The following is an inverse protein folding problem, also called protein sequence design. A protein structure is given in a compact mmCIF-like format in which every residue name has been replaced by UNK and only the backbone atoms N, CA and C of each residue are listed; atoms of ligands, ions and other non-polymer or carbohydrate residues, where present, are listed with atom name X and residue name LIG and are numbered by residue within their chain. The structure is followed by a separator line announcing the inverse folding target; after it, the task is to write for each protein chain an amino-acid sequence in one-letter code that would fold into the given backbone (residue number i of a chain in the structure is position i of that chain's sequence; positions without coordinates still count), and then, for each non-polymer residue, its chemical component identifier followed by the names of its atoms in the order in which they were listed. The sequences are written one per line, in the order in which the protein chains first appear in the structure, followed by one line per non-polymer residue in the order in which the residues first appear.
data_IF_274848517582
#
_entry.id   IF_274848517582
#
_cell.length_a   1.000
_cell.length_b   1.000
_cell.length_c   1.000
_cell.angle_alpha   90.00
_cell.angle_beta   90.00
_cell.angle_gamma   90.00
#
_symmetry.space_group_name_H-M   'P 1'
#
loop_
_entity.id
_entity.type
_entity.pdbx_description
1 polymer ?
#
# COMPACT_ATOMS: atom_id res chain seq x y z
N UNK A 1 -15.65 -2.91 16.81
CA UNK A 1 -16.94 -2.85 16.63
C UNK A 1 -17.96 -1.68 17.11
N UNK A 2 -17.98 -0.89 17.84
CA UNK A 2 -18.37 0.65 17.79
C UNK A 2 -18.64 1.43 16.07
N UNK A 3 -18.06 1.00 15.62
CA UNK A 3 -17.82 1.63 14.20
C UNK A 3 -18.88 1.20 13.38
N UNK A 4 -19.51 -0.15 13.62
CA UNK A 4 -19.95 -1.20 12.81
C UNK A 4 -21.35 -1.24 13.74
N UNK A 5 -21.58 -1.11 15.05
CA UNK A 5 -23.12 -1.60 15.54
C UNK A 5 -23.47 0.02 15.98
N UNK A 6 -22.86 0.88 16.19
CA UNK A 6 -23.23 2.33 16.81
C UNK A 6 -23.29 3.26 16.26
N UNK A 7 -22.43 3.41 14.86
CA UNK A 7 -21.91 4.35 14.34
C UNK A 7 -22.44 4.02 13.03
N UNK A 8 -22.76 2.69 12.04
CA UNK A 8 -23.35 2.20 11.28
C UNK A 8 -22.14 3.07 9.92
N UNK A 9 -20.58 2.57 10.14
CA UNK A 9 -20.01 3.78 9.43
C UNK A 9 -18.86 2.55 8.38
N UNK A 10 -18.76 1.26 9.07
CA UNK A 10 -18.50 0.25 8.29
C UNK A 10 -19.18 -0.76 7.80
N UNK A 11 -19.14 -1.83 7.09
CA UNK A 11 -19.74 -2.86 7.13
C UNK A 11 -18.92 -3.90 8.31
N UNK A 12 -19.83 -5.51 8.54
CA UNK A 12 -19.08 -6.42 9.31
C UNK A 12 -17.32 -6.54 9.50
N UNK A 13 -17.02 -6.21 10.78
CA UNK A 13 -15.42 -6.11 11.00
C UNK A 13 -15.16 -7.53 11.03
N UNK A 14 -15.87 -8.76 11.28
CA UNK A 14 -14.97 -9.85 11.73
C UNK A 14 -15.31 -10.60 10.44
N UNK A 15 -14.55 -10.80 9.44
CA UNK A 15 -14.35 -10.56 7.99
C UNK A 15 -12.91 -11.90 8.18
N UNK A 16 -13.37 -12.68 7.12
CA UNK A 16 -11.71 -13.19 6.77
C UNK A 16 -11.62 -12.91 5.53
N UNK A 17 -12.50 -13.03 4.61
CA UNK A 17 -11.69 -12.21 3.35
C UNK A 17 -11.52 -10.89 2.99
N UNK A 18 -10.84 -10.47 2.17
CA UNK A 18 -10.06 -9.89 1.22
C UNK A 18 -10.83 -9.72 -0.02
N UNK A 19 -11.85 -9.82 -0.24
CA UNK A 19 -12.69 -9.69 -1.62
C UNK A 19 -13.90 -9.23 -1.67
N UNK A 20 -14.30 -8.53 -2.40
CA UNK A 20 -15.88 -8.11 -2.48
C UNK A 20 -16.43 -9.09 -3.85
N UNK A 21 -17.51 -9.00 -3.79
CA UNK A 21 -18.16 -9.39 -5.01
C UNK A 21 -18.57 -8.26 -5.98
N UNK A 22 -19.07 -8.74 -6.69
CA UNK A 22 -19.10 -7.46 -8.08
C UNK A 22 -20.12 -6.87 -7.90
N UNK A 23 -21.46 -6.85 -7.14
CA UNK A 23 -22.33 -6.10 -6.96
C UNK A 23 -22.34 -5.13 -5.73
N UNK A 24 -21.26 -5.45 -5.00
CA UNK A 24 -20.76 -4.29 -3.58
C UNK A 24 -19.76 -3.22 -4.21
N UNK A 25 -18.83 -4.05 -5.65
CA UNK A 25 -18.25 -2.89 -6.68
C UNK A 25 -18.52 -2.08 -7.00
N UNK A 26 -20.27 -2.17 -7.51
CA UNK A 26 -20.93 -1.50 -7.80
C UNK A 26 -21.26 -0.15 -6.92
N UNK A 27 -21.44 -0.21 -5.63
CA UNK A 27 -21.26 1.06 -5.04
C UNK A 27 -19.91 1.52 -4.53
N UNK A 28 -18.88 0.98 -5.21
CA UNK A 28 -17.60 1.49 -4.58
C UNK A 28 -17.37 3.32 -5.43
N UNK A 29 -17.97 3.79 -6.44
CA UNK A 29 -18.01 4.97 -7.02
C UNK A 29 -18.75 6.10 -6.28
N UNK A 30 -19.95 5.65 -5.24
CA UNK A 30 -20.86 6.42 -4.08
C UNK A 30 -19.71 6.39 -3.25
N UNK A 31 -19.23 5.71 -2.54
CA UNK A 31 -18.37 5.65 -1.59
C UNK A 31 -16.76 6.61 -1.93
N UNK A 32 -16.63 6.52 -2.57
CA UNK A 32 -15.49 7.15 -2.91
C UNK A 32 -16.18 8.62 -2.95
N UNK A 33 -17.03 8.58 -4.02
CA UNK A 33 -17.67 10.06 -3.60
C UNK A 33 -18.19 11.13 -2.38
N UNK A 34 -18.67 10.50 -1.27
CA UNK A 34 -19.15 10.58 -0.16
C UNK A 34 -17.29 11.00 1.11
N UNK A 35 -16.20 10.52 0.77
CA UNK A 35 -14.61 10.52 1.04
C UNK A 35 -14.63 12.54 -0.12
N UNK A 36 -15.05 12.60 -0.67
CA UNK A 36 -14.85 13.93 -1.38
C UNK A 36 -14.81 15.04 -0.24
N UNK A 37 -15.52 15.08 0.78
CA UNK A 37 -15.91 16.13 1.68
C UNK A 37 -15.15 15.86 3.01
N UNK A 38 -14.84 14.45 3.33
CA UNK A 38 -13.37 14.14 4.24
C UNK A 38 -12.38 14.97 3.74
N UNK A 39 -11.86 15.39 5.19
CA UNK A 39 -10.71 16.23 5.09
C UNK A 39 -9.35 15.91 4.55
N UNK A 40 -9.28 14.14 4.80
CA UNK A 40 -7.86 13.74 4.91
C UNK A 40 -7.63 12.78 3.20
N UNK A 41 -8.96 12.95 2.76
CA UNK A 41 -8.95 12.35 1.72
C UNK A 41 -9.32 13.12 0.42
N UNK A 42 -10.05 14.30 0.91
CA UNK A 42 -10.35 15.10 -0.84
C UNK A 42 -9.28 15.05 -1.80
N UNK A 43 -8.29 15.75 -1.68
CA UNK A 43 -7.76 15.57 -2.73
C UNK A 43 -7.25 14.53 -3.34
N UNK A 44 -7.27 13.45 -2.85
CA UNK A 44 -7.15 12.27 -3.59
C UNK A 44 -8.27 12.10 -4.26
N UNK A 45 -9.46 11.63 -3.66
CA UNK A 45 -10.49 11.69 -4.02
C UNK A 45 -11.52 12.21 -5.23
N UNK A 46 -10.84 13.33 -5.05
CA UNK A 46 -11.51 14.06 -6.31
C UNK A 46 -10.69 13.56 -7.65
N UNK A 47 -9.17 13.90 -7.72
CA UNK A 47 -7.97 12.75 -8.58
C UNK A 47 -8.99 11.31 -9.30
N UNK A 48 -9.09 10.45 -8.01
CA UNK A 48 -9.31 8.84 -8.21
C UNK A 48 -11.25 8.95 -8.58
N UNK A 49 -11.70 9.88 -8.81
CA UNK A 49 -13.01 9.77 -9.47
C UNK A 49 -13.35 10.07 -10.61
N UNK A 50 -12.27 10.54 -11.43
CA UNK A 50 -11.70 10.51 -13.15
C UNK A 50 -11.15 9.61 -13.59
N UNK A 51 -10.64 8.27 -12.70
CA UNK A 51 -10.11 7.02 -13.38
C UNK A 51 -11.33 6.03 -13.09
N UNK A 52 -10.47 4.66 -13.99
CA UNK A 52 -11.22 3.18 -13.85
C UNK A 52 -10.55 3.03 -12.21
N UNK A 53 -11.39 2.55 -11.62
CA UNK A 53 -11.37 1.79 -10.40
C UNK A 53 -10.81 0.66 -10.56
N UNK A 54 -9.24 -0.03 -9.60
CA UNK A 54 -8.93 -1.42 -9.99
C UNK A 54 -9.30 -2.50 -9.07
N UNK A 55 -9.60 -3.39 -9.73
CA UNK A 55 -10.67 -4.60 -9.75
C UNK A 55 -10.73 -5.81 -9.43
N UNK A 56 -8.81 -5.97 -8.72
CA UNK A 56 -8.14 -6.65 -8.68
C UNK A 56 -8.47 -7.23 -6.76
N UNK A 57 -9.35 -6.80 -6.26
CA UNK A 57 -9.97 -7.15 -4.59
C UNK A 57 -11.41 -7.48 -5.38
N UNK A 58 -11.98 -7.73 -6.29
CA UNK A 58 -13.81 -7.59 -7.30
C UNK A 58 -13.32 -9.18 -7.52
N UNK A 59 -13.84 -10.00 -6.67
CA UNK A 59 -13.84 -11.65 -7.04
C UNK A 59 -14.89 -12.09 -6.35
N UNK A 60 -16.15 -12.98 -6.55
CA UNK A 60 -17.23 -13.42 -5.99
C UNK A 60 -16.88 -14.28 -5.83
N UNK A 61 -16.06 -15.51 -6.04
CA UNK A 61 -15.27 -17.07 -5.88
C UNK A 61 -14.66 -16.66 -4.58
N UNK A 62 -14.01 -15.74 -3.91
CA UNK A 62 -13.15 -15.84 -3.28
C UNK A 62 -13.76 -15.09 -2.01
N UNK A 63 -15.20 -14.15 -2.31
CA UNK A 63 -16.09 -14.21 -1.01
C UNK A 63 -16.25 -15.27 0.16
N UNK A 64 -15.75 -15.11 1.22
CA UNK A 64 -16.28 -15.54 2.29
C UNK A 64 -17.64 -15.56 2.72
N UNK A 65 -18.26 -16.12 4.30
CA UNK A 65 -19.29 -16.09 4.76
C UNK A 65 -19.81 -14.49 4.49
N UNK A 66 -18.49 -13.58 5.09
CA UNK A 66 -18.96 -11.96 4.71
C UNK A 66 -17.67 -11.41 3.55
N UNK A 67 -18.02 -10.24 2.74
CA UNK A 67 -17.17 -9.49 2.04
C UNK A 67 -16.62 -9.01 2.91
N UNK A 68 -15.01 -8.35 2.16
CA UNK A 68 -14.01 -7.65 2.88
C UNK A 68 -14.67 -6.10 3.83
N UNK A 69 -13.75 -5.42 4.57
CA UNK A 69 -14.06 -4.72 5.48
C UNK A 69 -14.05 -3.23 4.61
N UNK A 70 -15.32 -2.47 4.11
CA UNK A 70 -15.61 -1.40 3.78
C UNK A 70 -16.02 -0.15 4.41
N UNK A 71 -16.06 1.04 4.31
CA UNK A 71 -16.85 1.74 4.88
C UNK A 71 -18.00 1.97 4.27
N UNK A 72 -19.57 2.56 5.17
CA UNK A 72 -20.93 2.67 4.38
C UNK A 72 -21.01 3.86 3.48
N UNK A 73 -22.04 4.74 3.56
CA UNK A 73 -22.55 5.38 2.87
C UNK A 73 -22.79 6.51 3.80
N UNK A 74 -23.07 6.19 5.28
CA UNK A 74 -22.98 6.82 6.06
C UNK A 74 -21.85 8.07 6.34
N UNK A 75 -22.08 9.19 6.71
CA UNK A 75 -21.19 10.31 7.15
C UNK A 75 -20.45 10.35 8.89
N UNK A 76 -19.46 10.18 8.89
CA UNK A 76 -19.20 10.06 10.26
C UNK A 76 -19.14 11.42 11.23
N UNK A 77 -19.87 11.20 12.06
CA UNK A 77 -20.04 12.55 13.13
C UNK A 77 -18.91 12.72 14.01
N UNK A 78 -18.71 12.89 15.17
CA UNK A 78 -17.53 13.36 16.26
C UNK A 78 -17.50 12.09 16.66
N UNK A 79 -16.08 11.42 15.61
CA UNK A 79 -15.34 10.04 17.01
C UNK A 79 -14.99 10.44 17.63
N UNK A 80 -14.26 9.68 18.92
CA UNK A 80 -13.07 9.62 19.36
C UNK A 80 -12.17 9.51 18.53
N UNK A 81 -10.98 9.71 19.17
CA UNK A 81 -9.36 9.84 18.40
C UNK A 81 -8.98 8.16 17.58
N UNK A 82 -8.95 7.44 18.55
CA UNK A 82 -8.92 5.78 18.34
C UNK A 82 -9.98 5.36 17.26
N UNK A 83 -11.44 5.42 17.24
CA UNK A 83 -12.56 5.62 16.36
C UNK A 83 -12.53 6.31 14.33
N UNK A 84 -11.57 7.10 15.10
CA UNK A 84 -11.28 8.21 13.68
C UNK A 84 -10.40 7.27 13.26
N UNK A 85 -8.96 7.06 13.83
CA UNK A 85 -7.61 6.20 13.03
C UNK A 85 -8.08 4.73 12.55
N UNK A 86 -9.14 4.36 13.04
CA UNK A 86 -9.80 2.95 12.26
C UNK A 86 -10.51 3.50 11.22
N UNK A 87 -11.45 3.97 11.29
CA UNK A 87 -12.17 4.83 10.79
C UNK A 87 -11.22 4.99 9.20
N UNK A 88 -10.30 5.89 9.06
CA UNK A 88 -9.44 6.92 8.54
C UNK A 88 -8.61 5.20 8.15
N UNK A 89 -7.99 4.27 8.33
CA UNK A 89 -7.24 3.03 8.60
C UNK A 89 -8.01 2.18 7.08
N UNK A 90 -9.35 2.09 7.52
CA UNK A 90 -10.67 1.21 7.02
C UNK A 90 -10.96 2.27 4.92
N UNK A 91 -11.15 3.24 5.59
CA UNK A 91 -11.58 3.99 3.93
C UNK A 91 -10.10 4.17 3.53
N UNK A 92 -8.90 4.75 3.72
CA UNK A 92 -7.91 4.84 3.46
C UNK A 92 -7.55 3.48 2.43
N UNK A 93 -7.57 2.31 2.93
CA UNK A 93 -7.27 0.87 2.66
C UNK A 93 -8.30 0.47 1.63
N UNK A 94 -9.81 1.29 1.38
CA UNK A 94 -10.58 0.78 0.41
C UNK A 94 -10.09 1.82 -1.05
N UNK A 95 -9.71 2.97 -0.29
CA UNK A 95 -9.37 3.93 -1.38
C UNK A 95 -7.88 3.15 -2.09
N UNK A 96 -7.06 2.97 -1.44
CA UNK A 96 -5.70 2.29 -2.00
C UNK A 96 -6.26 0.50 -2.55
N UNK A 97 -6.84 0.20 -2.41
CA UNK A 97 -7.62 -1.08 -2.94
C UNK A 97 -8.05 -0.88 -4.79
N UNK A 98 -9.35 0.07 -4.97
CA UNK A 98 -9.77 0.56 -5.99
C UNK A 98 -8.86 2.05 -6.73
N UNK A 99 -7.47 1.87 -6.49
CA UNK A 99 -6.64 3.05 -6.96
C UNK A 99 -5.76 2.17 -8.06
N UNK A 100 -5.28 3.03 -8.73
CA UNK A 100 -4.57 2.22 -9.61
C UNK A 100 -3.12 1.49 -9.47
N UNK A 101 -2.30 0.92 -9.88
CA UNK A 101 -0.95 0.53 -9.55
C UNK A 101 0.10 1.27 -9.45
N UNK A 102 0.85 1.28 -8.27
CA UNK A 102 2.10 2.20 -8.27
C UNK A 102 2.65 1.43 -9.46
N UNK A 103 3.51 1.98 -10.41
CA UNK A 103 4.38 1.56 -11.24
C UNK A 103 5.71 2.19 -11.10
N UNK A 104 6.74 1.61 -10.82
CA UNK A 104 8.22 2.02 -11.18
C UNK A 104 9.30 0.89 -11.54
N UNK A 105 10.10 1.58 -12.36
CA UNK A 105 11.10 1.32 -13.00
C UNK A 105 12.60 0.72 -11.89
N UNK A 106 12.70 -0.58 -12.15
CA UNK A 106 13.98 -1.44 -11.38
C UNK A 106 15.21 -1.51 -12.61
N UNK A 107 16.25 -0.35 -12.05
CA UNK A 107 17.30 -1.14 -12.52
C UNK A 107 18.51 -1.94 -11.24
N UNK A 108 18.72 -2.78 -12.00
CA UNK A 108 19.96 -4.05 -11.08
C UNK A 108 20.93 -4.00 -12.25
N UNK A 109 21.90 -3.46 -11.42
CA UNK A 109 23.23 -3.37 -12.41
C UNK A 109 24.29 -4.03 -11.33
N UNK A 110 24.79 -5.16 -12.92
CA UNK A 110 25.77 -6.40 -12.31
C UNK A 110 27.31 -5.96 -12.72
N UNK A 111 28.19 -5.44 -11.79
CA UNK A 111 29.66 -4.87 -11.84
C UNK A 111 30.84 -6.46 -11.78
N UNK A 112 31.51 -6.53 -12.60
CA UNK A 112 32.27 -7.64 -12.74
C UNK A 112 33.76 -6.79 -12.25
N UNK A 113 34.83 -7.14 -10.83
CA UNK A 113 36.08 -7.11 -10.70
C UNK A 113 36.57 -7.99 -10.39
N UNK A 114 37.64 -7.67 -11.28
CA UNK A 114 38.23 -9.26 -11.89
C UNK A 114 37.59 -10.28 -12.12
N UNK A 115 36.90 -11.59 -11.02
CA UNK A 115 36.41 -12.86 -11.37
C UNK A 115 35.18 -12.62 -10.39
N UNK A 116 35.24 -11.56 -9.29
CA UNK A 116 33.68 -11.12 -8.56
C UNK A 116 32.82 -10.39 -9.14
N UNK A 117 31.39 -10.69 -9.07
CA UNK A 117 30.48 -10.27 -9.13
C UNK A 117 29.79 -9.45 -7.69
N UNK A 118 29.68 -8.12 -8.37
CA UNK A 118 28.87 -7.14 -7.35
C UNK A 118 27.21 -6.81 -7.86
N UNK A 119 26.29 -6.80 -7.42
CA UNK A 119 25.17 -6.45 -7.78
C UNK A 119 24.60 -4.92 -6.94
N UNK A 120 24.14 -4.35 -7.38
CA UNK A 120 23.15 -3.31 -6.75
C UNK A 120 22.00 -3.14 -7.38
N UNK A 121 20.45 -2.67 -6.38
CA UNK A 121 19.72 -2.43 -7.10
C UNK A 121 19.40 -1.04 -7.28
N UNK A 122 18.60 -0.27 -7.97
CA UNK A 122 17.80 0.98 -7.89
C UNK A 122 16.54 1.00 -8.20
N UNK A 123 15.58 2.08 -7.84
CA UNK A 123 14.10 1.94 -8.54
C UNK A 123 13.70 3.40 -8.38
N UNK A 124 13.04 3.84 -9.42
CA UNK A 124 12.49 5.00 -9.42
C UNK A 124 10.76 5.17 -10.00
N UNK A 125 10.19 5.38 -8.93
CA UNK A 125 8.68 5.48 -9.24
C UNK A 125 8.07 6.45 -10.13
N UNK A 126 7.44 5.77 -11.50
CA UNK A 126 6.98 6.58 -12.76
C UNK A 126 5.03 6.92 -12.05
N UNK A 127 4.77 6.14 -12.20
CA UNK A 127 3.45 6.45 -10.72
C UNK A 127 3.43 5.85 -9.20
N UNK A 128 2.71 7.27 -8.22
CA UNK A 128 2.89 6.60 -7.22
C UNK A 128 1.56 5.58 -7.07
N UNK A 129 0.18 5.78 -8.00
CA UNK A 129 -0.51 5.06 -7.65
C UNK A 129 -1.52 4.93 -6.12
N UNK A 130 -1.75 3.68 -5.66
CA UNK A 130 -2.52 3.61 -4.74
C UNK A 130 -1.57 4.25 -3.29
N UNK A 131 -0.14 3.88 -3.41
CA UNK A 131 0.45 4.88 -2.35
C UNK A 131 0.46 6.27 -1.93
N UNK A 132 0.36 6.88 -3.19
CA UNK A 132 -0.43 8.29 -3.29
C UNK A 132 -1.39 8.73 -1.76
N UNK A 133 -2.35 7.47 -1.80
CA UNK A 133 -3.48 7.75 -0.85
C UNK A 133 -2.79 8.45 0.39
N UNK A 134 -2.10 7.84 1.16
CA UNK A 134 -1.14 8.27 2.29
C UNK A 134 -0.32 8.92 2.19
N UNK A 135 0.23 9.39 0.65
CA UNK A 135 1.58 9.80 0.73
C UNK A 135 2.72 8.98 1.17
N UNK A 136 2.61 7.66 1.57
CA UNK A 136 3.69 6.92 2.35
C UNK A 136 5.21 7.17 1.53
N UNK A 137 6.06 7.75 2.20
CA UNK A 137 7.12 7.58 1.73
C UNK A 137 7.88 6.24 1.96
N UNK A 138 8.95 5.46 1.18
CA UNK A 138 8.91 4.18 1.39
C UNK A 138 9.98 5.06 2.22
N UNK A 139 10.25 3.79 3.78
CA UNK A 139 11.26 3.90 4.27
C UNK A 139 12.56 3.80 3.45
N UNK A 140 13.44 3.77 3.99
CA UNK A 140 15.10 3.86 3.09
C UNK A 140 15.58 2.26 3.02
N UNK A 141 15.36 1.74 1.95
CA UNK A 141 15.96 0.89 1.36
C UNK A 141 17.01 0.78 0.36
N UNK A 142 17.77 -0.12 0.49
CA UNK A 142 18.63 0.07 -0.89
C UNK A 142 18.30 -0.36 -2.03
N UNK A 143 17.18 -0.68 -2.41
CA UNK A 143 15.98 -0.26 -3.28
C UNK A 143 15.85 0.91 -3.82
N UNK A 144 15.41 2.48 -2.81
CA UNK A 144 15.17 3.14 -3.57
C UNK A 144 16.35 3.97 -3.93
N UNK A 145 17.20 3.68 -4.34
CA UNK A 145 18.77 4.63 -5.04
C UNK A 145 18.53 4.55 -6.26
N UNK A 146 18.35 5.66 -6.68
CA UNK A 146 18.45 6.06 -7.65
C UNK A 146 19.91 6.04 -8.65
N UNK A 147 19.91 5.05 -9.75
CA UNK A 147 21.25 4.36 -9.78
C UNK A 147 21.36 5.43 -11.34
N UNK A 148 22.49 6.10 -11.54
CA UNK A 148 22.79 6.23 -12.62
C UNK A 148 22.62 5.42 -14.36
N UNK A 149 22.36 6.10 -15.18
CA UNK A 149 22.64 5.60 -15.83
C UNK A 149 23.77 5.16 -16.74
N UNK A 150 23.99 3.88 -17.19
CA UNK A 150 25.03 3.52 -17.23
C UNK A 150 24.92 2.51 -18.97
N UNK A 151 25.85 2.06 -19.48
CA UNK A 151 25.94 1.52 -20.70
C UNK A 151 26.71 0.18 -20.44
N UNK A 152 26.18 -1.47 -21.32
CA UNK A 152 26.70 -2.26 -20.92
C UNK A 152 28.31 -2.11 -21.55
N UNK A 153 29.60 -2.98 -20.99
CA UNK A 153 30.90 -2.87 -21.16
C UNK A 153 31.43 -1.54 -20.77
N UNK A 154 30.54 -0.92 -20.06
CA UNK A 154 30.92 0.55 -19.47
C UNK A 154 31.98 0.18 -18.78
N UNK A 155 33.46 0.85 -18.13
CA UNK A 155 34.56 0.90 -17.21
C UNK A 155 34.55 2.06 -15.94
N UNK A 156 34.05 1.31 -15.04
CA UNK A 156 33.99 2.26 -13.77
C UNK A 156 35.67 1.94 -13.13
N UNK A 157 36.06 3.29 -12.54
CA UNK A 157 36.95 3.16 -11.42
C UNK A 157 35.82 3.25 -9.74
N UNK A 158 36.88 2.30 -9.22
CA UNK A 158 36.57 2.17 -7.38
C UNK A 158 37.22 3.30 -7.05
N UNK A 159 36.58 3.80 -6.02
CA UNK A 159 37.13 4.90 -5.80
C UNK A 159 37.29 4.31 -4.15
N UNK A 160 36.77 3.59 -3.36
CA UNK A 160 36.73 2.72 -2.23
C UNK A 160 36.11 1.10 -2.06
N UNK A 161 37.29 0.69 -1.31
CA UNK A 161 36.66 -0.60 -0.89
C UNK A 161 36.94 -0.87 0.48
N UNK A 162 35.28 -1.32 1.03
CA UNK A 162 35.51 -1.37 2.88
C UNK A 162 35.19 -3.00 2.83
N UNK A 163 35.47 -3.19 3.92
CA UNK A 163 35.09 -4.93 4.06
C UNK A 163 34.25 -4.94 5.46
N UNK A 164 32.93 -5.01 5.12
CA UNK A 164 32.03 -4.46 6.07
C UNK A 164 31.91 -6.44 7.04
N UNK A 165 32.60 -6.48 8.17
CA UNK A 165 31.94 -6.99 9.06
C UNK A 165 30.18 -7.22 9.62
N UNK A 166 29.21 -7.78 9.38
CA UNK A 166 28.03 -8.06 9.58
C UNK A 166 27.81 -9.25 10.71
N UNK A 167 27.17 -9.14 11.39
CA UNK A 167 26.75 -10.52 12.88
C UNK A 167 25.13 -10.48 12.76
N UNK A 168 24.85 -12.06 12.29
CA UNK A 168 23.52 -11.87 12.33
C UNK A 168 22.51 -11.55 13.83
N UNK A 169 21.64 -11.23 13.32
CA UNK A 169 20.52 -11.14 14.80
C UNK A 169 20.00 -12.28 15.07
N UNK A 170 19.68 -12.03 16.46
CA UNK A 170 18.53 -13.69 16.80
C UNK A 170 17.17 -13.22 16.34
N UNK A 171 16.15 -13.75 16.09
CA UNK A 171 14.94 -13.58 15.81
C UNK A 171 14.29 -12.75 16.49
N UNK A 172 13.16 -11.43 15.93
CA UNK A 172 13.19 -10.89 17.04
C UNK A 172 11.31 -11.56 17.44
N UNK A 173 11.76 -11.28 18.99
CA UNK A 173 10.13 -11.63 20.13
C UNK A 173 9.13 -11.28 19.24
N UNK A 174 7.72 -12.13 19.53
CA UNK A 174 6.72 -11.47 18.92
C UNK A 174 6.31 -10.72 19.49
N UNK A 175 5.24 -9.75 19.01
CA UNK A 175 4.40 -8.42 19.09
C UNK A 175 3.40 -9.15 18.85
N UNK A 176 2.10 -8.16 19.57
CA UNK A 176 0.45 -8.60 19.14
C UNK A 176 0.70 -8.77 17.60
N UNK A 177 1.20 -8.04 16.67
CA UNK A 177 0.60 -7.94 14.98
C UNK A 177 1.55 -9.36 14.67
N UNK A 178 2.72 -9.55 15.27
CA UNK A 178 3.56 -10.54 14.78
C UNK A 178 3.38 -11.78 14.74
N UNK A 179 2.54 -12.15 16.05
CA UNK A 179 1.77 -13.35 16.72
C UNK A 179 0.40 -13.33 15.57
N UNK A 180 -0.28 -12.25 15.55
CA UNK A 180 -1.90 -12.58 14.57
C UNK A 180 -1.24 -12.81 13.61
N UNK A 181 0.01 -12.47 12.60
CA UNK A 181 0.08 -12.69 11.67
C UNK A 181 0.90 -14.48 10.97
N UNK A 182 1.19 -15.30 12.16
CA UNK A 182 2.17 -16.00 12.41
C UNK A 182 1.32 -17.64 11.62
#
# INVERSE_FOLDING_TARGET
QKLYEQHKLITYPRTGSRYIPGDVFQEAGELIENLKSYPRFTVYTEKLSSMNLNIHSVDDKKVTDHHALLITENRPGKLSSDEQTIYEMIAGRMLEAFSRTCVKDITTLTLSVDTVLYETKGSVTKIAGWREVFNEQEEDGEDKTELPELSEGETLSIKKLDLLTKQTKPKPLHTEASLLGA
#
